data_IF_594418368685
#
_entry.id   IF_594418368685
#
_cell.length_a   1.000
_cell.length_b   1.000
_cell.length_c   1.000
_cell.angle_alpha   90.00
_cell.angle_beta   90.00
_cell.angle_gamma   90.00
#
_symmetry.space_group_name_H-M   'P 1'
#
loop_
_entity.id
_entity.type
_entity.pdbx_description
1 polymer ?
#
# COMPACT_ATOMS: atom_id res chain seq x y z
N UNK A 1 -2.63 5.85 20.88
CA UNK A 1 -2.02 5.47 19.87
C UNK A 1 -2.31 5.99 18.68
N UNK A 2 -3.50 6.33 18.39
CA UNK A 2 -4.28 6.77 16.66
C UNK A 2 -3.43 8.04 15.90
N UNK A 3 -2.94 8.97 17.78
CA UNK A 3 -1.75 10.29 17.12
C UNK A 3 -0.65 9.82 16.90
N UNK A 4 0.05 8.82 17.75
CA UNK A 4 1.10 7.83 17.12
C UNK A 4 1.56 7.40 15.93
N UNK A 5 0.20 6.91 15.35
CA UNK A 5 0.52 6.28 14.04
C UNK A 5 0.54 7.33 12.99
N UNK A 6 -0.55 8.34 13.14
CA UNK A 6 -0.58 9.71 12.10
C UNK A 6 0.99 9.80 12.14
N UNK A 7 1.10 10.37 13.85
CA UNK A 7 2.99 11.29 13.42
C UNK A 7 3.71 10.60 13.12
N UNK A 8 3.98 8.68 13.07
CA UNK A 8 4.65 8.34 12.86
C UNK A 8 5.41 8.22 11.67
N UNK A 9 4.01 7.53 10.71
CA UNK A 9 3.73 7.45 9.60
C UNK A 9 3.71 8.50 8.32
N UNK A 10 3.46 9.87 8.96
CA UNK A 10 3.52 11.00 8.34
C UNK A 10 5.51 11.54 8.58
N UNK A 11 5.80 11.25 9.28
CA UNK A 11 7.14 11.20 9.08
C UNK A 11 7.74 10.68 8.65
N UNK A 12 8.26 8.91 8.32
CA UNK A 12 8.42 8.25 7.40
C UNK A 12 7.76 8.43 6.26
N UNK A 13 6.67 9.00 5.84
CA UNK A 13 6.81 9.47 4.03
C UNK A 13 6.95 10.78 3.95
N UNK A 14 8.11 11.83 4.66
CA UNK A 14 8.71 12.77 4.21
C UNK A 14 9.72 12.52 3.65
N UNK A 15 10.58 11.30 3.68
CA UNK A 15 11.37 10.60 2.74
C UNK A 15 10.67 10.37 1.66
N UNK A 16 9.64 10.29 1.28
CA UNK A 16 9.13 10.05 -0.11
C UNK A 16 9.02 11.37 -1.05
N UNK A 17 9.07 12.92 0.34
CA UNK A 17 9.05 14.13 -0.81
C UNK A 17 10.85 14.31 -1.38
N UNK A 18 11.65 13.37 -1.41
CA UNK A 18 12.72 13.43 -2.37
C UNK A 18 13.38 12.72 -3.11
N UNK A 19 12.27 11.58 -3.76
CA UNK A 19 12.12 10.89 -4.32
C UNK A 19 11.49 9.07 -4.54
N UNK A 20 11.50 8.50 -5.43
CA UNK A 20 10.48 7.38 -5.68
C UNK A 20 10.39 6.26 -4.15
N UNK A 21 9.10 6.18 -4.27
CA UNK A 21 8.54 5.12 -3.31
C UNK A 21 9.07 4.25 -2.50
N UNK A 22 10.03 3.81 -2.99
CA UNK A 22 10.93 2.27 -3.22
C UNK A 22 11.95 2.54 -2.15
N UNK A 23 12.34 3.68 -1.15
CA UNK A 23 13.76 3.74 -0.77
C UNK A 23 13.62 4.14 0.79
N UNK A 24 13.96 2.67 0.93
CA UNK A 24 14.22 2.43 2.65
C UNK A 24 13.04 3.39 3.66
N UNK A 25 11.77 3.53 3.37
CA UNK A 25 10.99 3.64 4.74
C UNK A 25 10.65 2.94 5.37
N UNK A 26 11.40 3.17 6.87
CA UNK A 26 10.84 2.79 7.93
C UNK A 26 9.86 3.24 9.04
N UNK A 27 8.81 2.48 9.21
CA UNK A 27 7.69 2.59 9.89
C UNK A 27 7.59 2.09 11.48
N UNK A 28 7.47 2.36 12.25
CA UNK A 28 6.91 1.28 13.56
C UNK A 28 6.80 0.57 13.54
N UNK A 29 6.92 -0.75 14.12
CA UNK A 29 5.97 -1.97 13.65
C UNK A 29 5.05 -1.93 14.64
N UNK A 30 3.98 -1.60 13.87
CA UNK A 30 2.40 -1.44 14.37
C UNK A 30 1.19 -2.23 13.41
N UNK A 31 0.21 -2.47 13.95
CA UNK A 31 -0.39 -3.51 13.38
C UNK A 31 -1.68 -2.21 12.54
N UNK A 32 -1.17 -1.87 11.31
CA UNK A 32 -1.74 -0.30 10.97
C UNK A 32 -3.13 -0.84 10.01
N UNK A 33 -3.04 -2.39 9.75
CA UNK A 33 -4.30 -3.01 9.11
C UNK A 33 -5.70 -2.58 10.24
N UNK A 34 -5.46 -2.34 11.29
CA UNK A 34 -6.44 -1.95 12.36
C UNK A 34 -7.20 -1.22 11.92
N UNK A 35 -6.66 -0.60 11.30
CA UNK A 35 -7.12 1.01 11.37
C UNK A 35 -8.19 1.31 9.44
N UNK A 36 -7.96 0.05 8.88
CA UNK A 36 -8.28 0.35 7.26
C UNK A 36 -9.65 0.73 7.45
N UNK A 37 -10.61 0.66 8.76
CA UNK A 37 -12.12 1.04 8.88
C UNK A 37 -12.42 2.25 9.64
N UNK A 38 -10.89 2.99 10.47
CA UNK A 38 -11.01 3.72 11.23
C UNK A 38 -11.99 4.69 11.34
N UNK A 39 -12.65 5.34 11.98
CA UNK A 39 -14.07 6.51 11.70
C UNK A 39 -13.14 7.71 11.62
N UNK A 40 -11.58 8.10 11.78
CA UNK A 40 -10.77 9.43 11.51
C UNK A 40 -10.10 8.78 10.28
N UNK A 41 -10.05 9.83 9.24
CA UNK A 41 -9.87 9.56 7.91
C UNK A 41 -8.57 9.76 7.97
N UNK A 42 -7.91 10.47 8.74
CA UNK A 42 -6.64 10.68 8.50
C UNK A 42 -5.60 9.64 9.50
N UNK A 43 -6.07 8.94 10.75
CA UNK A 43 -5.64 7.63 10.56
C UNK A 43 -5.89 6.66 9.83
N UNK A 44 -7.33 6.50 8.89
CA UNK A 44 -7.10 5.37 7.89
C UNK A 44 -6.32 5.82 6.63
N UNK A 45 -5.85 7.16 6.40
CA UNK A 45 -5.22 7.25 4.95
C UNK A 45 -3.44 6.94 5.51
N UNK A 46 -2.99 7.28 6.69
CA UNK A 46 -1.72 6.88 7.12
C UNK A 46 -1.73 5.48 7.52
N UNK A 47 -2.35 4.47 7.63
CA UNK A 47 -2.40 3.02 7.86
C UNK A 47 -2.31 2.61 6.43
N UNK A 48 -3.20 3.13 5.64
CA UNK A 48 -3.45 2.23 4.53
C UNK A 48 -2.14 2.97 3.31
N UNK A 49 -1.62 4.17 3.56
CA UNK A 49 -0.62 4.41 3.11
C UNK A 49 0.82 3.61 3.11
N UNK A 50 0.72 2.77 4.77
CA UNK A 50 2.13 1.90 5.11
C UNK A 50 1.82 1.15 4.28
N UNK A 51 0.31 0.23 4.35
CA UNK A 51 0.70 -1.33 3.28
C UNK A 51 0.97 -0.84 2.01
N UNK A 52 0.72 0.32 1.39
CA UNK A 52 0.95 0.32 -0.18
C UNK A 52 2.51 0.70 -0.20
N UNK A 53 2.97 1.29 0.71
CA UNK A 53 4.22 1.67 0.74
C UNK A 53 5.38 -0.08 0.87
N UNK A 54 5.07 -0.85 1.88
CA UNK A 54 5.17 -2.19 1.94
C UNK A 54 5.09 -2.86 0.85
N UNK A 55 3.88 -3.15 0.59
CA UNK A 55 3.67 -3.95 -0.96
C UNK A 55 4.78 -3.40 -2.34
N UNK A 56 4.70 -2.11 -2.38
CA UNK A 56 5.72 -1.26 -2.92
C UNK A 56 7.47 -1.83 -3.01
N UNK A 57 7.38 -1.98 -1.70
CA UNK A 57 9.22 -1.97 -1.11
C UNK A 57 9.11 -4.06 -1.53
N UNK A 58 7.82 -4.46 -1.31
CA UNK A 58 8.54 -6.33 -1.87
C UNK A 58 8.42 -6.27 -3.31
N UNK A 59 7.81 -5.01 -4.41
CA UNK A 59 8.04 -5.26 -5.65
C UNK A 59 9.40 -5.24 -5.85
N UNK A 60 10.28 -3.95 -5.45
CA UNK A 60 11.35 -4.36 -5.60
C UNK A 60 12.46 -5.03 -4.92
N UNK A 61 11.94 -6.01 -4.19
CA UNK A 61 12.26 -7.28 -3.91
C UNK A 61 12.44 -7.14 -2.25
N UNK A 62 12.49 -6.44 -1.63
CA UNK A 62 12.54 -5.84 -0.02
C UNK A 62 11.06 -6.72 0.71
N UNK A 63 11.23 -8.09 0.92
CA UNK A 63 10.30 -8.67 1.74
C UNK A 63 10.35 -8.73 3.11
N UNK A 64 10.99 -7.86 3.61
CA UNK A 64 11.47 -7.06 5.32
C UNK A 64 10.17 -7.09 6.30
N UNK A 65 9.55 -6.23 5.33
CA UNK A 65 8.55 -5.66 6.34
C UNK A 65 7.39 -6.53 6.18
N UNK A 66 7.03 -7.78 5.73
CA UNK A 66 6.28 -8.83 6.13
C UNK A 66 6.88 -10.08 6.76
N UNK A 67 8.30 -10.06 6.42
CA UNK A 67 9.07 -11.28 7.13
C UNK A 67 9.54 -11.60 8.51
N UNK A 68 9.43 -10.37 9.11
CA UNK A 68 9.26 -10.32 10.92
C UNK A 68 9.03 -11.83 11.46
N UNK A 69 10.01 -12.06 11.90
CA UNK A 69 10.64 -13.75 12.72
C UNK A 69 9.13 -14.04 13.93
N UNK A 70 8.70 -13.16 14.63
CA UNK A 70 7.79 -12.82 15.68
C UNK A 70 6.13 -14.04 14.87
N UNK A 71 5.77 -13.41 13.90
CA UNK A 71 4.78 -14.11 13.67
C UNK A 71 4.94 -15.45 12.43
N UNK A 72 5.91 -15.58 12.70
CA UNK A 72 6.19 -16.98 11.97
C UNK A 72 5.82 -17.89 12.99
N UNK A 73 5.85 -17.38 14.24
CA UNK A 73 5.39 -19.01 15.42
C UNK A 73 3.66 -18.50 15.03
N UNK A 74 3.65 -17.86 14.46
CA UNK A 74 1.90 -17.39 14.71
C UNK A 74 0.52 -18.46 13.68
N UNK A 75 1.79 -18.88 12.33
CA UNK A 75 1.60 -19.72 11.67
C UNK A 75 0.33 -18.72 10.55
N UNK A 76 -0.02 -17.08 10.48
CA UNK A 76 -0.43 -16.38 9.79
C UNK A 76 0.40 -15.49 9.05
N UNK A 77 0.71 -15.66 8.04
CA UNK A 77 1.60 -14.61 7.17
C UNK A 77 0.89 -13.26 7.38
N UNK A 78 1.46 -11.82 7.97
CA UNK A 78 0.71 -10.61 8.52
C UNK A 78 0.23 -10.06 7.26
N UNK A 79 1.00 -10.61 5.76
CA UNK A 79 0.28 -9.96 4.83
C UNK A 79 -0.66 -10.73 4.27
N UNK A 80 -1.16 -11.87 4.89
CA UNK A 80 -2.78 -12.30 4.54
C UNK A 80 -3.44 -11.48 5.50
N UNK A 81 -3.39 -11.11 7.09
CA UNK A 81 -4.37 -9.99 7.55
C UNK A 81 -4.38 -8.72 6.84
N UNK A 82 -3.17 -8.38 6.52
CA UNK A 82 -3.32 -6.95 5.58
C UNK A 82 -4.26 -7.19 4.46
N UNK A 83 -4.28 -8.21 3.55
CA UNK A 83 -4.83 -8.14 2.33
C UNK A 83 -6.54 -8.57 3.05
N UNK A 84 -6.59 -9.71 3.58
CA UNK A 84 -8.11 -9.71 4.26
C UNK A 84 -8.89 -8.71 4.87
N UNK A 85 -8.08 -7.75 5.86
CA UNK A 85 -8.81 -6.27 5.75
C UNK A 85 -9.01 -5.43 4.81
N UNK A 86 -8.08 -5.55 4.13
CA UNK A 86 -8.14 -4.72 3.00
C UNK A 86 -9.65 -4.85 2.18
N UNK A 87 -9.53 -6.26 1.79
CA UNK A 87 -11.06 -6.59 0.89
C UNK A 87 -12.16 -6.23 1.83
N UNK A 88 -12.02 -6.16 3.10
CA UNK A 88 -13.34 -6.35 3.91
C UNK A 88 -13.75 -4.61 3.84
N UNK A 89 -12.43 -3.79 3.73
CA UNK A 89 -12.62 -1.82 3.95
C UNK A 89 -12.42 -1.67 2.51
N UNK A 90 -12.58 -2.44 1.38
CA UNK A 90 -12.37 -2.08 0.24
C UNK A 90 -12.81 -0.63 -0.32
N UNK A 91 -14.14 -0.83 -0.13
CA UNK A 91 -15.11 0.17 -0.76
C UNK A 91 -15.02 1.16 -0.19
N UNK A 92 -15.27 1.58 0.90
CA UNK A 92 -14.57 2.64 1.93
C UNK A 92 -13.16 3.20 1.39
N UNK A 93 -12.34 2.54 1.09
CA UNK A 93 -10.62 2.74 0.32
C UNK A 93 -11.20 3.12 -1.05
N UNK A 94 -11.35 2.63 -1.58
CA UNK A 94 -11.99 3.13 -3.08
C UNK A 94 -12.48 4.37 -3.12
N UNK A 95 -13.72 4.46 -1.88
CA UNK A 95 -14.40 6.24 -2.23
C UNK A 95 -13.11 7.13 -1.64
N UNK A 96 -12.58 6.86 -0.67
CA UNK A 96 -11.80 7.96 0.28
C UNK A 96 -10.45 7.87 -0.60
N UNK A 97 -9.25 7.16 -0.76
CA UNK A 97 -8.16 6.91 -1.78
C UNK A 97 -8.13 6.13 -2.89
N UNK A 98 -9.12 6.38 -4.13
CA UNK A 98 -8.87 5.61 -5.03
C UNK A 98 -7.52 5.62 -5.71
N UNK A 99 -6.64 6.35 -5.62
CA UNK A 99 -5.52 6.08 -5.88
C UNK A 99 -4.51 4.73 -5.13
N UNK A 100 -4.74 5.20 -3.45
CA UNK A 100 -3.92 4.17 -2.62
C UNK A 100 -4.99 2.62 -3.09
N UNK A 101 -5.90 2.73 -3.19
CA UNK A 101 -6.73 1.36 -3.77
C UNK A 101 -6.49 0.76 -4.67
N UNK A 102 -6.07 1.70 -6.13
CA UNK A 102 -5.47 0.92 -7.52
C UNK A 102 -4.03 0.79 -7.38
N UNK A 103 -3.37 1.50 -6.27
CA UNK A 103 -1.72 0.52 -6.33
C UNK A 103 -1.63 -0.75 -5.75
N UNK A 104 -2.71 -0.41 -4.71
CA UNK A 104 -2.72 -2.23 -3.35
C UNK A 104 -3.33 -3.10 -4.36
N UNK A 105 -4.06 -3.06 -5.64
CA UNK A 105 -4.15 -3.69 -6.97
C UNK A 105 -3.33 -4.35 -7.34
N UNK A 106 -2.10 -3.06 -8.10
CA UNK A 106 -1.52 -3.42 -9.00
C UNK A 106 -0.38 -4.20 -8.27
N UNK A 107 -0.28 -3.35 -6.95
CA UNK A 107 1.38 -3.99 -6.05
C UNK A 107 0.81 -5.98 -5.91
N UNK A 108 -0.70 -5.92 -5.74
CA UNK A 108 -0.79 -7.01 -5.16
C UNK A 108 -0.85 -8.29 -6.47
N UNK A 109 -1.07 -7.89 -7.27
CA UNK A 109 -1.36 -8.56 -9.15
C UNK A 109 0.34 -8.57 -9.01
N UNK A 110 0.64 -8.06 -8.95
CA UNK A 110 2.73 -8.60 -9.38
C UNK A 110 3.07 -9.30 -8.10
N UNK A 111 2.83 -9.09 -7.37
CA UNK A 111 3.12 -10.40 -5.92
C UNK A 111 2.23 -11.48 -6.60
N UNK A 112 0.89 -11.58 -6.97
CA UNK A 112 0.36 -12.96 -7.45
C UNK A 112 1.46 -13.35 -8.71
N UNK A 113 2.11 -12.77 -9.75
CA UNK A 113 2.43 -12.78 -10.53
C UNK A 113 3.60 -13.16 -11.13
N UNK A 114 4.68 -12.62 -9.58
CA UNK A 114 5.85 -12.39 -8.99
C UNK A 114 6.32 -13.56 -8.23
N UNK A 115 5.49 -14.67 -8.04
CA UNK A 115 5.83 -15.88 -7.59
C UNK A 115 6.51 -17.27 -8.83
N UNK A 116 5.81 -16.86 -9.85
CA UNK A 116 6.37 -17.38 -10.63
C UNK A 116 7.55 -17.09 -11.53
N UNK A 117 8.16 -15.83 -11.56
CA UNK A 117 9.28 -15.44 -12.25
C UNK A 117 10.64 -15.51 -11.99
N UNK A 118 10.95 -14.50 -10.81
CA UNK A 118 12.34 -13.98 -10.71
C UNK A 118 12.91 -14.89 -9.86
N UNK A 119 13.17 -16.49 -10.14
CA UNK A 119 13.90 -17.09 -9.43
C UNK A 119 14.41 -16.98 -7.71
N UNK A 120 13.51 -16.18 -7.28
CA UNK A 120 13.70 -15.52 -5.46
C UNK A 120 12.62 -16.32 -4.63
N UNK A 121 13.45 -16.93 -4.05
CA UNK A 121 13.07 -18.46 -3.22
C UNK A 121 11.85 -17.64 -2.15
N UNK A 122 11.49 -16.32 -2.35
CA UNK A 122 10.25 -16.34 -1.44
C UNK A 122 9.16 -16.49 -1.52
N UNK A 123 8.36 -17.79 -1.40
CA UNK A 123 7.46 -18.49 -1.39
C UNK A 123 6.32 -17.86 -0.88
N UNK A 124 5.77 -16.95 -1.48
CA UNK A 124 4.35 -16.10 -0.82
C UNK A 124 3.21 -17.25 -0.45
N UNK A 125 2.88 -17.65 0.87
CA UNK A 125 1.86 -18.33 1.48
C UNK A 125 0.55 -17.52 1.72
N UNK A 126 -0.73 -17.97 0.65
CA UNK A 126 -1.71 -17.70 0.91
C UNK A 126 -2.55 -18.56 0.64
N UNK A 127 -3.70 -18.22 1.42
CA UNK A 127 -4.58 -19.10 1.61
C UNK A 127 -5.60 -19.29 0.37
N UNK A 128 -5.35 -20.25 -0.53
CA UNK A 128 -6.22 -20.24 -2.06
C UNK A 128 -7.97 -19.89 -1.82
N UNK A 129 -8.58 -19.56 -0.91
CA UNK A 129 -9.63 -18.47 -0.90
C UNK A 129 -9.34 -17.38 -1.11
N UNK A 130 -8.56 -16.81 -0.36
CA UNK A 130 -7.81 -15.27 -0.12
C UNK A 130 -7.02 -14.85 -1.78
N UNK A 131 -6.44 -15.83 -2.14
CA UNK A 131 -5.74 -15.77 -3.39
C UNK A 131 -6.67 -15.73 -4.39
N UNK A 132 -8.19 -16.34 -4.17
CA UNK A 132 -9.05 -16.67 -5.43
C UNK A 132 -9.62 -14.95 -5.17
N UNK A 133 -10.37 -14.70 -4.34
CA UNK A 133 -10.83 -13.18 -3.95
C UNK A 133 -9.84 -11.84 -4.08
N UNK A 134 -8.53 -12.04 -3.63
CA UNK A 134 -8.10 -10.65 -4.00
C UNK A 134 -7.70 -10.88 -6.08
N UNK A 135 -8.04 -12.36 -6.30
CA UNK A 135 -7.11 -12.03 -7.78
C UNK A 135 -8.39 -11.49 -8.66
N UNK A 136 -9.86 -11.84 -8.28
CA UNK A 136 -10.84 -11.54 -8.84
C UNK A 136 -11.34 -10.04 -8.65
N UNK A 137 -11.16 -9.19 -6.97
CA UNK A 137 -10.57 -8.28 -7.06
C UNK A 137 -10.21 -7.43 -7.90
N UNK A 138 -8.85 -7.83 -8.13
CA UNK A 138 -7.73 -7.02 -9.63
C UNK A 138 -8.59 -6.98 -10.36
N UNK A 139 -8.67 -8.14 -11.31
CA UNK A 139 -9.43 -8.74 -12.41
C UNK A 139 -10.59 -7.92 -12.85
N UNK A 140 -11.28 -7.65 -11.95
CA UNK A 140 -12.20 -6.34 -11.91
C UNK A 140 -12.29 -4.90 -11.96
N UNK A 141 -11.37 -4.49 -10.88
CA UNK A 141 -11.32 -3.19 -10.41
C UNK A 141 -9.78 -2.89 -10.92
N UNK A 142 -8.65 -3.66 -11.48
CA UNK A 142 -7.52 -3.00 -12.04
C UNK A 142 -7.75 -2.36 -13.36
N UNK A 143 -7.30 -1.15 -13.40
CA UNK A 143 -7.20 -0.62 -14.64
C UNK A 143 -5.66 0.14 -14.44
N UNK A 144 -4.87 -0.83 -15.43
CA UNK A 144 -3.21 -0.56 -15.35
C UNK A 144 -3.13 0.53 -16.28
N UNK A 145 -3.92 1.69 -17.22
CA UNK A 145 -3.73 2.47 -17.55
C UNK A 145 -4.74 3.95 -17.22
N UNK A 146 -5.23 3.46 -15.59
CA UNK A 146 -5.36 4.58 -15.12
C UNK A 146 -4.48 5.69 -14.36
N UNK A 147 -4.87 6.59 -14.87
CA UNK A 147 -4.17 7.82 -14.12
C UNK A 147 -3.98 7.83 -12.73
N UNK A 148 -5.06 6.81 -11.99
CA UNK A 148 -4.86 6.68 -10.33
C UNK A 148 -3.12 5.81 -10.58
N UNK A 149 -2.65 5.41 -10.86
CA UNK A 149 -1.66 4.98 -11.14
C UNK A 149 -0.11 5.43 -10.91
N UNK A 150 -0.28 7.02 -11.38
CA UNK A 150 0.33 7.76 -11.56
C UNK A 150 1.51 8.12 -9.71
N UNK A 151 2.23 8.55 -9.57
CA UNK A 151 2.98 9.36 -8.39
C UNK A 151 2.42 10.00 -8.08
N UNK A 152 2.08 11.03 -8.92
CA UNK A 152 1.11 12.56 -8.67
C UNK A 152 -0.15 12.30 -7.95
N UNK A 153 -0.77 11.13 -7.82
CA UNK A 153 -2.18 10.99 -7.55
C UNK A 153 -1.84 10.13 -6.03
N UNK A 154 -0.42 9.55 -5.80
CA UNK A 154 -0.33 9.08 -4.51
C UNK A 154 0.04 9.31 -3.84
N UNK A 155 0.85 10.64 -4.06
CA UNK A 155 1.95 11.66 -3.01
C UNK A 155 -0.28 12.75 -2.77
N UNK A 156 -0.69 12.97 -3.42
CA UNK A 156 -1.63 14.00 -2.95
C UNK A 156 -2.50 13.30 -1.94
N UNK A 157 -2.65 11.56 -2.27
CA UNK A 157 -3.33 10.93 -0.83
C UNK A 157 -2.70 11.02 -0.12
N UNK A 158 -1.19 10.98 0.32
CA UNK A 158 0.03 10.86 1.20
C UNK A 158 0.08 12.04 1.71
N UNK A 159 -0.76 13.06 1.22
CA UNK A 159 -0.61 14.78 1.71
C UNK A 159 0.69 14.83 1.67
N UNK A 160 1.58 14.44 1.09
CA UNK A 160 2.84 15.06 0.38
C UNK A 160 3.14 16.24 -0.33
N UNK A 161 3.77 16.91 -0.02
CA UNK A 161 4.58 18.09 -1.14
C UNK A 161 5.52 17.24 -2.33
N UNK A 162 4.96 17.65 -3.84
CA UNK A 162 5.65 16.80 -4.46
C UNK A 162 6.86 17.54 -4.61
N UNK A 163 8.00 16.51 -5.37
CA UNK A 163 9.35 17.20 -5.13
C UNK A 163 10.05 17.56 -6.78
N UNK A 164 9.20 16.64 -7.72
CA UNK A 164 9.12 17.14 -8.95
C UNK A 164 8.63 18.03 -9.80
N UNK A 165 8.64 18.62 -10.57
CA UNK A 165 7.66 19.63 -11.02
C UNK A 165 6.61 18.94 -12.09
N UNK A 166 7.13 17.76 -12.82
CA UNK A 166 6.23 16.69 -13.16
C UNK A 166 4.75 16.46 -12.49
N UNK A 167 5.31 15.98 -10.89
CA UNK A 167 4.01 15.37 -9.94
C UNK A 167 3.32 16.61 -9.48
N UNK A 168 3.19 18.11 -10.23
CA UNK A 168 2.54 19.13 -9.47
C UNK A 168 1.27 19.07 -10.43
N UNK A 169 0.10 18.55 -10.32
CA UNK A 169 -1.23 18.96 -11.28
C UNK A 169 -0.77 20.58 -11.90
N UNK A 170 -1.57 20.43 -13.15
CA UNK A 170 -1.34 21.25 -14.21
C UNK A 170 -2.17 22.34 -14.13
N UNK A 171 -1.74 23.43 -13.17
CA UNK A 171 -2.61 24.96 -13.03
C UNK A 171 -2.48 25.26 -14.36
N UNK A 172 -3.31 24.29 -15.02
CA UNK A 172 -4.20 24.63 -16.41
C UNK A 172 -5.82 25.43 -15.97
N UNK A 173 -6.17 26.04 -15.09
CA UNK A 173 -7.02 26.94 -15.00
C UNK A 173 -7.35 28.18 -13.82
N UNK A 174 -6.97 29.17 -14.40
CA UNK A 174 -7.55 30.60 -13.27
C UNK A 174 -6.17 30.62 -12.42
N UNK A 175 -5.62 32.29 -11.98
CA UNK A 175 -6.37 33.24 -12.75
C UNK A 175 -5.76 34.17 -13.82
#
# INVERSE_FOLDING_TARGET
MEEQIVESVRAGLKGFEIGDFHLGLSFPQMPYYQYFSHSDIEVRRYSIATFVVRLGNWKEGSSFHFSHTERIKLNQPELEVYIQTFLKSKEMIKKDFPSMYQHVLFFSKILLEGSATRGQTWKFRMAYPLKKELKNEIDFNLNVKSTLLSTKYLLKEFQLQPFFSSDYFDISGGI
#
